data_IF_069154046861
#
_entry.id   IF_069154046861
#
_cell.length_a   1.000
_cell.length_b   1.000
_cell.length_c   1.000
_cell.angle_alpha   90.00
_cell.angle_beta   90.00
_cell.angle_gamma   90.00
#
_symmetry.space_group_name_H-M   'P 1'
#
loop_
_entity.id
_entity.type
_entity.pdbx_description
1 polymer ?
#
# COMPACT_ATOMS: atom_id res chain seq x y z
N UNK A 1 -2.70 -30.36 -6.24
CA UNK A 1 -3.88 -29.30 -6.47
C UNK A 1 -3.24 -27.83 -6.68
N UNK A 2 -4.10 -26.94 -7.41
CA UNK A 2 -3.21 -26.07 -8.68
C UNK A 2 -2.59 -24.97 -7.55
N UNK A 3 -1.41 -25.35 -7.10
CA UNK A 3 -0.18 -24.35 -6.95
C UNK A 3 0.08 -23.68 -8.17
N UNK A 4 -0.66 -22.22 -8.04
CA UNK A 4 -0.40 -20.75 -8.83
C UNK A 4 -1.40 -19.44 -8.72
N UNK A 5 -1.08 -19.75 -7.58
CA UNK A 5 -0.97 -18.06 -7.27
C UNK A 5 0.15 -16.82 -7.66
N UNK A 6 -0.15 -17.02 -8.81
CA UNK A 6 0.63 -15.28 -9.88
C UNK A 6 1.48 -14.86 -9.11
N UNK A 7 2.40 -14.45 -9.67
CA UNK A 7 3.76 -13.57 -9.09
C UNK A 7 3.44 -12.26 -8.93
N UNK A 8 2.24 -11.80 -9.89
CA UNK A 8 1.53 -10.58 -10.41
C UNK A 8 1.12 -9.97 -9.17
N UNK A 9 0.65 -10.76 -7.83
CA UNK A 9 -0.33 -9.72 -6.54
C UNK A 9 0.50 -9.90 -5.72
N UNK A 10 1.14 -8.54 -4.63
CA UNK A 10 1.80 -8.96 -3.87
C UNK A 10 0.98 -9.66 -2.05
N UNK A 11 -0.19 -9.68 -2.22
CA UNK A 11 -1.10 -9.95 -1.43
C UNK A 11 -2.23 -10.96 -2.41
N UNK A 12 -2.55 -12.37 -1.39
CA UNK A 12 -3.79 -13.31 -1.99
C UNK A 12 -4.56 -13.10 -1.04
N UNK A 13 -6.06 -13.44 -1.60
CA UNK A 13 -7.44 -13.09 -1.26
C UNK A 13 -7.37 -12.85 0.30
N UNK A 14 -7.10 -14.02 1.38
CA UNK A 14 -7.25 -13.95 2.64
C UNK A 14 -6.48 -12.62 3.16
N UNK A 15 -5.26 -12.84 2.97
CA UNK A 15 -4.28 -11.74 3.21
C UNK A 15 -5.02 -10.27 2.89
N UNK A 16 -5.70 -10.49 1.51
CA UNK A 16 -6.52 -8.94 1.18
C UNK A 16 -7.69 -8.44 1.75
N UNK A 17 -8.11 -9.40 2.65
CA UNK A 17 -9.67 -9.77 3.19
C UNK A 17 -9.06 -8.90 4.72
N UNK A 18 -7.98 -9.79 5.07
CA UNK A 18 -7.43 -8.83 6.69
C UNK A 18 -6.94 -7.99 6.78
N UNK A 19 -6.29 -7.68 5.19
CA UNK A 19 -5.73 -6.06 5.22
C UNK A 19 -6.77 -4.82 5.63
N UNK A 20 -7.78 -5.71 4.29
CA UNK A 20 -9.07 -4.63 4.40
C UNK A 20 -9.51 -4.42 5.77
N UNK A 21 -9.75 -5.23 6.39
CA UNK A 21 -10.39 -5.51 7.41
C UNK A 21 -9.95 -4.65 8.92
N UNK A 22 -8.37 -4.87 8.64
CA UNK A 22 -7.27 -4.04 9.81
C UNK A 22 -7.43 -2.68 9.56
N UNK A 23 -7.64 -2.27 8.19
CA UNK A 23 -7.11 -0.79 8.03
C UNK A 23 -8.17 0.10 8.46
N UNK A 24 -9.59 -0.35 8.59
CA UNK A 24 -10.65 0.28 9.41
C UNK A 24 -10.49 0.94 10.62
N UNK A 25 -10.66 2.27 10.37
CA UNK A 25 -10.29 3.07 11.84
C UNK A 25 -8.66 3.43 12.46
N UNK A 26 -8.22 2.57 11.43
CA UNK A 26 -6.52 3.17 11.38
C UNK A 26 -6.45 4.03 11.03
N UNK A 27 -5.24 5.01 11.88
CA UNK A 27 -4.73 6.09 11.70
C UNK A 27 -3.10 5.87 10.56
N UNK A 28 -2.77 5.11 11.21
CA UNK A 28 -1.21 4.51 10.45
C UNK A 28 -1.46 3.66 9.66
N UNK A 29 -1.67 3.58 8.38
CA UNK A 29 -2.26 2.97 7.08
C UNK A 29 -0.70 2.35 6.59
N UNK A 30 0.17 2.92 6.17
CA UNK A 30 1.26 2.83 5.73
C UNK A 30 2.10 1.64 6.53
N UNK A 31 1.74 1.80 7.87
CA UNK A 31 2.35 0.56 8.57
C UNK A 31 1.56 -0.52 9.12
N UNK A 32 0.40 -0.57 8.53
CA UNK A 32 -0.46 -1.70 7.91
C UNK A 32 0.08 -2.44 7.10
N UNK A 33 -0.20 -1.76 5.90
CA UNK A 33 0.48 -1.93 4.54
C UNK A 33 1.84 -2.71 4.61
N UNK A 34 2.92 -2.52 5.51
CA UNK A 34 3.90 -3.06 5.61
C UNK A 34 4.16 -4.05 6.24
N UNK A 35 2.97 -4.64 7.47
CA UNK A 35 2.82 -5.82 8.11
C UNK A 35 2.63 -6.72 6.65
N UNK A 36 1.78 -6.58 5.53
CA UNK A 36 1.22 -7.52 4.40
C UNK A 36 2.50 -7.72 3.58
N UNK A 37 2.67 -6.75 2.89
CA UNK A 37 3.46 -6.30 1.56
C UNK A 37 4.95 -5.29 1.89
N UNK A 38 5.94 -5.51 1.55
CA UNK A 38 6.87 -4.43 1.29
C UNK A 38 7.00 -3.82 -0.10
N UNK A 39 6.00 -4.55 -1.18
CA UNK A 39 5.33 -3.96 -2.27
C UNK A 39 4.59 -3.32 -2.50
N UNK A 40 4.93 -2.41 -1.46
CA UNK A 40 3.49 -1.39 -1.96
C UNK A 40 2.82 -0.34 -3.19
N UNK A 41 3.19 -0.16 -4.30
CA UNK A 41 3.34 0.06 -5.48
C UNK A 41 2.19 -1.16 -5.91
N UNK A 42 3.03 -2.61 -6.01
CA UNK A 42 1.85 -3.56 -6.56
C UNK A 42 0.32 -3.89 -5.47
N UNK A 43 0.58 -3.24 -4.32
CA UNK A 43 -0.71 -3.50 -3.63
C UNK A 43 -1.82 -2.31 -3.84
N UNK A 44 -1.22 -0.83 -4.22
CA UNK A 44 -1.79 0.12 -5.01
C UNK A 44 -2.51 -0.49 -6.29
N UNK A 45 -1.30 -1.35 -6.97
CA UNK A 45 -2.20 -1.69 -8.26
C UNK A 45 -3.23 -2.61 -8.39
N UNK A 46 -2.90 -3.88 -7.60
CA UNK A 46 -3.80 -4.33 -7.01
C UNK A 46 -5.23 -3.93 -6.08
N UNK A 47 -4.90 -2.92 -5.72
CA UNK A 47 -6.23 -2.11 -5.34
C UNK A 47 -7.18 -1.37 -6.42
N UNK A 48 -6.62 -0.90 -7.29
CA UNK A 48 -6.98 -0.56 -8.28
C UNK A 48 -7.59 -1.49 -9.48
N UNK A 49 -6.68 -2.90 -9.73
CA UNK A 49 -7.30 -3.74 -10.40
C UNK A 49 -8.58 -4.23 -10.17
N UNK A 50 -8.70 -4.54 -8.84
CA UNK A 50 -10.09 -5.18 -8.29
C UNK A 50 -11.42 -4.11 -7.70
N UNK A 51 -10.85 -2.95 -8.04
CA UNK A 51 -12.00 -1.87 -8.20
C UNK A 51 -12.95 -2.35 -9.26
N UNK A 52 -12.88 -2.54 -10.49
CA UNK A 52 -13.75 -2.87 -11.61
C UNK A 52 -14.59 -4.35 -11.18
N UNK A 53 -13.85 -4.84 -10.21
CA UNK A 53 -15.07 -6.11 -9.79
C UNK A 53 -15.88 -6.00 -8.33
N UNK A 54 -15.73 -4.61 -7.99
CA UNK A 54 -16.71 -4.27 -6.93
C UNK A 54 -18.01 -3.80 -7.25
N UNK A 55 -18.92 -4.70 -7.05
CA UNK A 55 -20.39 -4.49 -6.84
C UNK A 55 -21.06 -3.04 -6.06
N UNK A 56 -20.64 -3.60 -4.19
CA UNK A 56 -21.23 -2.85 -3.68
C UNK A 56 -20.72 -1.43 -3.41
N UNK A 57 -21.15 -0.34 -3.61
CA UNK A 57 -20.96 0.84 -3.50
C UNK A 57 -20.29 1.28 -2.41
N UNK A 58 -20.40 0.51 -1.59
CA UNK A 58 -19.56 1.19 0.25
C UNK A 58 -18.72 0.71 0.00
N UNK A 59 -17.81 -0.59 -0.88
CA UNK A 59 -16.68 -1.28 -0.42
C UNK A 59 -15.81 -0.61 -1.48
N UNK A 60 -16.91 -0.18 -2.92
CA UNK A 60 -15.83 0.64 -3.59
C UNK A 60 -15.68 1.73 -2.99
N UNK A 61 -16.22 2.75 -2.30
CA UNK A 61 -15.98 3.78 -1.44
C UNK A 61 -14.72 3.54 -0.52
N UNK A 62 -14.73 2.65 0.15
CA UNK A 62 -13.84 2.52 1.25
C UNK A 62 -12.56 1.70 0.43
N UNK A 63 -12.45 1.04 -0.72
CA UNK A 63 -11.12 0.58 -1.68
C UNK A 63 -10.72 1.94 -2.08
N UNK A 64 -11.09 2.89 -2.49
CA UNK A 64 -10.93 4.12 -3.27
C UNK A 64 -10.02 5.27 -1.73
N UNK A 65 -10.96 5.08 -0.65
CA UNK A 65 -10.64 5.44 0.55
C UNK A 65 -9.10 5.57 0.98
N UNK A 66 -8.99 3.68 1.03
CA UNK A 66 -7.75 3.07 1.48
C UNK A 66 -6.93 3.16 0.23
N UNK A 67 -6.93 3.40 -1.03
CA UNK A 67 -5.83 3.50 -2.19
C UNK A 67 -5.42 4.65 -2.31
N UNK A 68 -6.19 6.14 -1.85
CA UNK A 68 -5.84 7.38 -1.66
C UNK A 68 -4.95 7.43 -0.81
N UNK A 69 -5.16 6.78 1.05
CA UNK A 69 -4.63 7.33 2.12
C UNK A 69 -3.47 6.55 1.65
N UNK A 70 -3.16 5.30 1.23
CA UNK A 70 -1.98 4.81 1.31
C UNK A 70 -1.09 4.89 0.13
N UNK A 71 -1.43 5.90 -1.15
CA UNK A 71 -1.23 6.39 -1.74
C UNK A 71 0.26 7.66 -1.41
N UNK A 72 -0.47 8.63 -0.20
CA UNK A 72 -0.36 9.78 0.10
C UNK A 72 0.81 9.47 1.38
N UNK A 73 0.14 8.06 1.75
CA UNK A 73 1.27 8.32 3.14
C UNK A 73 2.60 7.72 2.74
N UNK A 74 2.83 6.56 1.38
CA UNK A 74 3.82 6.36 0.65
C UNK A 74 4.55 7.45 -0.13
N UNK A 75 4.17 8.19 -0.51
CA UNK A 75 4.77 9.16 -1.12
C UNK A 75 5.52 10.33 -0.13
N UNK A 76 5.04 10.45 1.05
CA UNK A 76 5.47 11.03 2.44
C UNK A 76 6.72 10.22 2.51
N UNK A 77 6.64 8.86 2.90
CA UNK A 77 7.84 8.44 3.37
C UNK A 77 8.47 7.96 2.09
N UNK A 78 8.62 8.23 0.63
CA UNK A 78 9.48 8.43 -0.16
C UNK A 78 9.90 9.41 -0.57
N UNK A 79 9.69 10.58 0.11
CA UNK A 79 10.23 12.23 -0.30
C UNK A 79 10.43 11.85 1.40
N UNK A 80 10.26 11.61 2.00
CA UNK A 80 11.43 11.62 3.39
C UNK A 80 12.43 10.46 3.42
N UNK A 81 11.82 10.07 2.66
CA UNK A 81 13.66 8.90 2.70
C UNK A 81 14.76 9.48 1.60
N UNK A 82 13.76 9.94 0.47
CA UNK A 82 14.79 10.82 -0.40
C UNK A 82 15.82 11.89 0.55
N UNK A 83 14.80 12.87 0.79
CA UNK A 83 15.43 14.23 1.49
C UNK A 83 16.32 13.25 2.61
N UNK A 84 16.23 12.68 3.65
CA UNK A 84 17.42 12.22 4.94
C UNK A 84 18.63 12.02 4.06
N UNK A 85 18.29 11.21 3.04
CA UNK A 85 19.42 10.83 2.22
C UNK A 85 20.73 12.09 1.86
N UNK A 86 19.88 13.15 1.57
CA UNK A 86 20.59 14.11 0.74
C UNK A 86 21.51 14.98 1.53
N UNK A 87 21.04 15.13 3.31
CA UNK A 87 21.64 15.73 4.39
C UNK A 87 23.21 15.49 4.33
N UNK A 88 23.66 14.15 3.94
CA UNK A 88 25.24 13.80 4.29
C UNK A 88 25.55 13.99 3.09
N UNK A 89 25.82 14.79 2.15
CA UNK A 89 26.93 15.39 1.62
C UNK A 89 27.59 16.49 1.70
N UNK A 90 26.91 17.29 2.48
CA UNK A 90 27.49 18.73 2.46
C UNK A 90 27.99 18.95 3.87
N UNK A 91 28.92 18.17 4.20
CA UNK A 91 29.73 18.54 5.93
C UNK A 91 31.13 17.70 5.16
N UNK A 92 31.57 17.90 4.40
CA UNK A 92 33.00 16.75 4.22
C UNK A 92 33.80 17.92 2.86
N UNK A 93 33.42 19.51 2.88
CA UNK A 93 34.61 20.20 2.12
C UNK A 93 34.77 21.95 3.03
N UNK A 94 35.26 21.69 4.21
CA UNK A 94 35.98 22.90 5.14
C UNK A 94 37.59 22.92 4.91
#
# INVERSE_FOLDING_TARGET
MIENCDEDFPLNFDKLTNFMEEIVGESDILKIAFKYTLNINGLLDMLYKIHSVLTHTSIINRNIKVQRKLKKAYDQYLNWTVSSSHEHLDRDHE
#
